data_IF_610269116083
#
_entry.id   IF_610269116083
#
_cell.length_a   1.000
_cell.length_b   1.000
_cell.length_c   1.000
_cell.angle_alpha   90.00
_cell.angle_beta   90.00
_cell.angle_gamma   90.00
#
_symmetry.space_group_name_H-M   'P 1'
#
loop_
_entity.id
_entity.type
_entity.pdbx_description
1 polymer ?
#
# COMPACT_ATOMS: atom_id res chain seq x y z
N UNK A 1 19.24 -9.83 -36.28
CA UNK A 1 18.45 -8.66 -37.16
C UNK A 1 18.27 -7.89 -35.82
N UNK A 2 18.98 -6.85 -35.19
CA UNK A 2 18.55 -5.73 -34.65
C UNK A 2 17.70 -4.66 -35.81
N UNK A 3 16.49 -4.27 -35.65
CA UNK A 3 16.02 -3.32 -36.07
C UNK A 3 16.19 -1.86 -35.54
N UNK A 4 17.17 -1.31 -35.35
CA UNK A 4 17.02 -0.12 -34.85
C UNK A 4 15.83 0.88 -35.18
N UNK A 5 14.86 0.80 -34.03
CA UNK A 5 14.13 2.05 -34.25
C UNK A 5 14.20 3.05 -34.13
N UNK A 6 15.02 4.03 -35.69
CA UNK A 6 14.92 5.20 -35.51
C UNK A 6 13.75 5.88 -35.41
N UNK A 7 13.40 6.85 -34.26
CA UNK A 7 12.27 7.07 -33.88
C UNK A 7 11.98 9.07 -35.15
N UNK A 8 11.98 9.06 -35.77
CA UNK A 8 11.95 10.37 -36.71
C UNK A 8 10.15 10.64 -36.63
N UNK A 9 10.40 11.33 -35.86
CA UNK A 9 8.56 12.42 -35.38
C UNK A 9 7.90 11.36 -34.57
N UNK A 10 7.51 12.20 -32.77
CA UNK A 10 6.58 11.94 -31.92
C UNK A 10 5.39 10.84 -32.22
N UNK A 11 4.71 11.45 -33.60
CA UNK A 11 3.61 11.13 -34.24
C UNK A 11 3.70 9.44 -34.62
N UNK A 12 4.81 9.56 -35.89
CA UNK A 12 4.96 7.83 -36.64
C UNK A 12 5.35 7.08 -35.23
N UNK A 13 6.11 7.21 -34.55
CA UNK A 13 6.56 6.60 -32.95
C UNK A 13 5.07 6.07 -32.36
N UNK A 14 4.40 7.01 -32.37
CA UNK A 14 2.75 6.64 -31.82
C UNK A 14 1.96 6.34 -33.07
N UNK A 15 2.11 6.13 -33.79
CA UNK A 15 1.69 5.38 -35.32
C UNK A 15 2.49 3.93 -35.04
N UNK A 16 3.58 3.78 -34.92
CA UNK A 16 4.15 2.36 -35.21
C UNK A 16 3.79 1.88 -33.54
N UNK A 17 3.67 2.49 -32.72
CA UNK A 17 3.28 1.72 -31.24
C UNK A 17 1.76 1.30 -31.73
N UNK A 18 1.10 2.01 -31.78
CA UNK A 18 -0.63 1.82 -32.38
C UNK A 18 -0.89 0.24 -33.48
N UNK A 19 0.72 0.27 -34.38
CA UNK A 19 -0.14 -1.18 -35.17
C UNK A 19 0.64 -1.84 -34.36
N UNK A 20 1.55 -1.99 -33.65
CA UNK A 20 2.39 -3.17 -32.71
C UNK A 20 1.40 -3.46 -31.62
N UNK A 21 0.71 -2.34 -31.40
CA UNK A 21 0.56 -2.57 -30.10
C UNK A 21 -1.41 -2.16 -29.51
N UNK A 22 -1.87 -2.34 -30.40
CA UNK A 22 -3.76 -1.92 -30.67
C UNK A 22 -4.32 -1.41 -28.93
N UNK A 23 -4.55 -2.79 -28.24
CA UNK A 23 -4.56 -2.49 -27.13
C UNK A 23 -3.91 -1.41 -26.23
N UNK A 24 -2.59 -0.85 -26.08
CA UNK A 24 -1.93 -0.40 -25.25
C UNK A 24 -2.25 1.09 -24.98
N UNK A 25 -2.38 1.88 -26.38
CA UNK A 25 -3.01 3.14 -26.45
C UNK A 25 -4.53 3.19 -25.53
N UNK A 26 -4.93 2.37 -25.98
CA UNK A 26 -6.62 2.23 -25.35
C UNK A 26 -6.38 1.81 -23.74
N UNK A 27 -5.68 1.34 -22.91
CA UNK A 27 -5.44 1.45 -22.08
C UNK A 27 -4.50 2.29 -20.94
N UNK A 28 -3.98 3.17 -22.11
CA UNK A 28 -2.83 3.94 -21.26
C UNK A 28 -4.45 5.62 -21.70
N UNK A 29 -5.40 5.21 -22.20
CA UNK A 29 -6.16 6.13 -22.51
C UNK A 29 -7.48 5.95 -20.66
N UNK A 30 -7.89 4.69 -20.90
CA UNK A 30 -7.94 4.35 -19.41
C UNK A 30 -7.16 4.04 -18.27
N UNK A 31 -5.84 4.62 -18.32
CA UNK A 31 -5.19 4.73 -17.12
C UNK A 31 -5.79 6.45 -16.87
N UNK A 32 -5.11 7.24 -17.95
CA UNK A 32 -4.90 8.86 -17.91
C UNK A 32 -6.39 8.94 -17.25
N UNK A 33 -7.67 8.67 -17.96
CA UNK A 33 -9.24 8.76 -17.50
C UNK A 33 -9.12 8.34 -15.66
N UNK A 34 -8.21 7.48 -15.45
CA UNK A 34 -8.90 6.87 -13.66
C UNK A 34 -8.05 8.08 -12.94
N UNK A 35 -6.69 8.43 -13.63
CA UNK A 35 -5.74 9.20 -12.54
C UNK A 35 -6.39 10.72 -12.54
N UNK A 36 -7.06 11.22 -14.10
CA UNK A 36 -7.70 12.77 -13.71
C UNK A 36 -8.84 12.50 -12.88
N UNK A 37 -9.67 11.61 -12.37
CA UNK A 37 -10.68 11.17 -11.52
C UNK A 37 -9.99 11.19 -10.58
N UNK A 38 -9.07 10.76 -9.93
CA UNK A 38 -8.39 10.92 -8.33
C UNK A 38 -7.61 12.42 -7.95
N UNK A 39 -8.44 12.84 -6.99
CA UNK A 39 -8.06 13.97 -6.68
C UNK A 39 -8.17 14.22 -5.00
N UNK A 40 -8.51 12.94 -4.15
CA UNK A 40 -8.23 12.67 -3.20
C UNK A 40 -7.52 11.59 -2.95
N UNK A 41 -7.45 11.08 -1.92
CA UNK A 41 -6.84 9.84 -1.58
C UNK A 41 -8.10 8.84 -0.70
N UNK A 42 -9.05 9.44 -0.77
CA UNK A 42 -10.18 8.76 -0.71
C UNK A 42 -10.63 8.18 -2.08
N UNK A 43 -10.48 8.96 -3.10
CA UNK A 43 -10.22 8.41 -4.39
C UNK A 43 -9.09 7.03 -4.60
N UNK A 44 -8.06 7.23 -4.44
CA UNK A 44 -7.31 6.28 -4.04
C UNK A 44 -7.30 4.81 -3.68
N UNK A 45 -8.37 5.20 -2.51
CA UNK A 45 -9.09 4.16 -2.00
C UNK A 45 -9.85 2.99 -2.59
N UNK A 46 -10.70 4.14 -3.52
CA UNK A 46 -11.97 3.47 -4.11
C UNK A 46 -11.60 2.79 -5.54
N UNK A 47 -10.79 3.50 -6.58
CA UNK A 47 -10.36 3.53 -7.32
C UNK A 47 -8.88 2.43 -7.54
N UNK A 48 -8.34 2.41 -6.20
CA UNK A 48 -6.84 1.47 -6.70
C UNK A 48 -6.82 0.14 -5.46
N UNK A 49 -7.33 0.44 -4.32
CA UNK A 49 -7.32 -0.41 -3.05
C UNK A 49 -8.80 -1.32 -3.11
N UNK A 50 -10.13 -0.27 -3.12
CA UNK A 50 -11.36 -1.47 -2.89
C UNK A 50 -11.46 -2.59 -4.12
N UNK A 51 -12.66 -3.00 -3.67
CA UNK A 51 -13.00 -4.29 -5.05
C UNK A 51 -12.59 -5.19 -5.11
N UNK A 52 -11.75 -5.73 -3.80
CA UNK A 52 -11.44 -7.80 -3.61
C UNK A 52 -11.55 -8.13 -2.05
N UNK A 53 -13.24 -7.73 -1.80
CA UNK A 53 -13.68 -7.99 -0.32
C UNK A 53 -13.00 -8.11 0.64
N UNK A 54 -11.59 -7.28 0.90
CA UNK A 54 -11.09 -6.83 2.36
C UNK A 54 -12.03 -6.13 3.20
N UNK A 55 -11.88 -6.32 4.45
CA UNK A 55 -12.82 -5.78 5.33
C UNK A 55 -12.03 -3.96 5.09
N UNK A 56 -13.77 -3.18 5.53
CA UNK A 56 -13.39 -1.59 5.78
C UNK A 56 -12.08 -1.18 6.03
N UNK A 57 -11.94 -1.73 7.58
CA UNK A 57 -10.49 -1.54 8.48
C UNK A 57 -9.21 -1.49 7.60
N UNK A 58 -9.04 -2.51 6.65
CA UNK A 58 -7.68 -3.20 6.22
C UNK A 58 -7.43 -1.91 5.33
N UNK A 59 -8.54 -1.46 4.69
CA UNK A 59 -8.56 -0.35 3.23
C UNK A 59 -7.84 1.02 3.91
N UNK A 60 -8.56 1.32 5.18
CA UNK A 60 -8.14 2.65 5.72
C UNK A 60 -6.41 2.73 6.50
N UNK A 61 -6.35 1.16 6.96
CA UNK A 61 -4.82 1.09 7.26
C UNK A 61 -3.87 0.87 6.02
N UNK A 62 -4.57 0.73 4.77
CA UNK A 62 -3.64 1.04 3.22
C UNK A 62 -3.30 2.34 3.02
N UNK A 63 -4.37 2.98 3.27
CA UNK A 63 -4.50 4.41 3.07
C UNK A 63 -3.41 5.10 3.40
N UNK A 64 -3.73 4.89 5.00
CA UNK A 64 -2.32 5.71 5.71
C UNK A 64 -1.22 5.18 5.31
N UNK A 65 -0.79 4.00 4.93
CA UNK A 65 0.49 3.84 4.45
C UNK A 65 1.03 4.16 3.39
N UNK A 66 -0.07 5.04 2.28
CA UNK A 66 0.31 5.38 1.03
C UNK A 66 0.27 6.67 1.25
N UNK A 67 -0.28 7.65 2.25
CA UNK A 67 -0.32 8.95 2.69
C UNK A 67 0.65 9.34 3.66
N UNK A 68 1.12 8.66 4.17
CA UNK A 68 2.70 8.59 5.04
C UNK A 68 4.18 8.07 3.85
N UNK A 69 3.62 7.22 2.78
CA UNK A 69 4.91 7.19 1.72
C UNK A 69 4.89 8.11 1.29
N UNK A 70 3.69 8.84 1.00
CA UNK A 70 3.80 10.39 0.05
C UNK A 70 4.17 11.92 0.85
N UNK A 71 3.73 11.76 2.05
CA UNK A 71 4.23 12.91 3.10
C UNK A 71 6.32 12.45 2.93
N UNK A 72 6.90 11.08 3.20
CA UNK A 72 8.23 10.86 3.00
C UNK A 72 8.75 11.10 2.22
N UNK A 73 8.21 11.24 1.11
CA UNK A 73 8.88 11.13 -0.83
C UNK A 73 8.54 12.60 -1.06
N UNK A 74 8.02 13.56 -0.28
CA UNK A 74 7.84 14.83 -0.76
C UNK A 74 6.13 14.73 -1.77
N UNK A 75 5.87 13.96 -1.94
CA UNK A 75 4.56 14.01 -2.96
C UNK A 75 5.02 13.58 -4.26
N UNK A 76 6.15 12.79 -4.43
CA UNK A 76 6.68 12.16 -5.81
C UNK A 76 5.56 11.15 -6.20
N UNK A 77 5.30 10.99 -7.29
CA UNK A 77 4.77 10.57 -7.77
C UNK A 77 5.04 9.11 -8.04
N UNK A 78 3.48 8.18 -8.14
CA UNK A 78 3.84 6.80 -7.49
C UNK A 78 4.55 6.14 -8.57
N UNK A 79 4.68 6.63 -10.39
CA UNK A 79 5.39 6.14 -11.03
C UNK A 79 7.07 6.05 -10.76
N UNK A 80 7.44 7.14 -10.17
CA UNK A 80 8.82 7.70 -9.75
C UNK A 80 9.56 6.85 -8.59
N UNK A 81 8.50 6.29 -7.87
CA UNK A 81 8.97 5.31 -6.68
C UNK A 81 9.95 3.93 -6.84
N UNK A 82 10.88 3.87 -6.08
CA UNK A 82 12.14 3.17 -6.79
C UNK A 82 11.78 2.20 -5.39
N UNK A 83 12.80 0.79 -5.49
CA UNK A 83 12.72 0.83 -4.21
C UNK A 83 13.44 1.33 -3.54
N UNK A 84 14.81 2.24 -3.68
CA UNK A 84 15.14 3.11 -2.36
C UNK A 84 14.38 3.68 -1.87
N UNK A 85 13.14 4.02 -2.25
CA UNK A 85 12.00 4.68 -1.34
C UNK A 85 11.64 4.48 -0.62
N UNK A 86 11.11 2.67 -0.97
CA UNK A 86 10.76 2.38 0.11
C UNK A 86 10.86 1.67 1.12
N UNK A 87 12.20 1.49 0.60
CA UNK A 87 13.27 0.55 2.30
C UNK A 87 13.84 2.39 3.19
N UNK A 88 13.94 3.18 2.51
CA UNK A 88 14.39 4.54 3.27
C UNK A 88 12.86 4.75 4.09
N UNK A 89 12.07 4.79 3.33
CA UNK A 89 10.18 4.64 4.28
C UNK A 89 10.51 3.67 5.27
N UNK A 90 10.79 2.67 4.60
CA UNK A 90 10.43 1.08 5.97
C UNK A 90 11.89 1.44 7.05
N UNK A 91 13.19 1.89 6.53
CA UNK A 91 13.95 2.26 7.84
C UNK A 91 13.56 3.58 8.86
N UNK A 92 12.57 4.52 8.40
CA UNK A 92 12.18 5.47 9.04
C UNK A 92 11.42 5.22 9.73
N UNK A 93 10.32 4.36 9.39
CA UNK A 93 9.03 3.42 9.88
C UNK A 93 9.54 2.72 11.28
N UNK A 94 10.56 1.68 10.54
CA UNK A 94 10.66 1.22 12.04
C UNK A 94 11.40 1.61 13.38
N UNK A 95 11.87 2.93 13.05
CA UNK A 95 11.95 3.40 14.50
C UNK A 95 10.97 3.99 15.10
N UNK A 96 9.65 4.11 14.56
CA UNK A 96 8.74 4.47 14.90
C UNK A 96 7.79 3.83 15.47
N UNK A 97 7.32 2.47 14.97
CA UNK A 97 6.16 1.67 15.00
C UNK A 97 7.13 0.54 14.75
N UNK A 98 6.46 -0.41 15.68
CA UNK A 98 6.77 -2.22 16.13
C UNK A 98 7.02 -2.43 14.66
N UNK A 99 7.40 -4.10 14.31
CA UNK A 99 8.29 -4.06 12.91
C UNK A 99 6.51 -4.89 12.13
N UNK A 100 5.60 -5.18 12.93
CA UNK A 100 4.36 -5.95 12.64
C UNK A 100 3.58 -4.82 12.04
N UNK A 101 3.75 -3.72 12.82
CA UNK A 101 2.35 -2.40 11.79
C UNK A 101 3.82 -2.30 10.84
N UNK A 102 5.05 -1.81 10.88
CA UNK A 102 5.93 -1.67 9.42
C UNK A 102 5.54 -2.04 8.53
N UNK A 103 5.42 -3.89 8.52
CA UNK A 103 4.99 -5.02 7.79
C UNK A 103 3.06 -4.91 6.96
N UNK A 104 2.60 -4.46 8.04
CA UNK A 104 1.15 -4.00 7.45
C UNK A 104 1.33 -2.54 6.79
N UNK A 105 2.02 -1.90 6.85
CA UNK A 105 2.49 -0.53 6.06
C UNK A 105 2.66 -1.53 4.58
N UNK A 106 3.49 -1.46 4.27
CA UNK A 106 4.47 -2.04 3.21
C UNK A 106 3.36 -3.20 3.00
N UNK A 107 2.64 -3.76 3.11
CA UNK A 107 1.62 -4.67 2.56
C UNK A 107 0.85 -3.91 2.00
N UNK A 108 0.20 -2.65 2.77
CA UNK A 108 -1.00 -2.06 2.04
C UNK A 108 -0.36 -1.12 0.70
N UNK A 109 1.01 -0.74 0.80
CA UNK A 109 2.38 -0.51 -0.54
C UNK A 109 1.90 -1.50 -1.57
N UNK A 110 2.39 -2.43 -1.17
CA UNK A 110 2.55 -3.95 -2.54
C UNK A 110 1.07 -3.81 -2.91
N UNK A 111 0.08 -3.53 -2.27
CA UNK A 111 -1.60 -3.48 -3.20
C UNK A 111 -1.62 -2.23 -3.27
N UNK A 112 -1.13 -1.03 -3.32
CA UNK A 112 -1.29 0.40 -4.05
C UNK A 112 -0.63 0.06 -5.18
N UNK A 113 0.53 -0.31 -5.50
CA UNK A 113 1.34 -0.38 -6.71
C UNK A 113 1.13 -1.78 -7.31
N UNK A 114 0.42 -2.65 -7.29
CA UNK A 114 -0.09 -3.66 -7.86
C UNK A 114 -1.45 -3.75 -8.49
N UNK A 115 -2.57 -2.68 -7.52
CA UNK A 115 -3.37 -1.81 -8.32
C UNK A 115 -2.77 -0.85 -9.54
N UNK A 116 -1.42 -0.04 -9.61
CA UNK A 116 -1.11 0.40 -10.48
C UNK A 116 -0.99 0.09 -11.59
N UNK A 117 -0.05 -1.43 -11.40
CA UNK A 117 0.45 -2.32 -12.49
C UNK A 117 -0.84 -2.96 -13.53
N UNK A 118 -2.02 -3.15 -12.77
CA UNK A 118 -3.14 -3.13 -13.46
C UNK A 118 -4.15 -2.32 -14.38
N UNK A 119 -3.46 -1.53 -14.27
CA UNK A 119 -4.05 -0.10 -14.89
C UNK A 119 -3.41 0.72 -15.95
N UNK A 120 -1.70 0.36 -15.49
CA UNK A 120 -0.94 1.13 -16.42
C UNK A 120 -0.15 -0.31 -17.17
N UNK A 121 -0.24 -0.14 -18.70
CA UNK A 121 0.61 -1.70 -19.28
C UNK A 121 1.90 -1.07 -19.26
N UNK A 122 3.06 -1.62 -19.12
CA UNK A 122 4.27 -1.87 -18.57
C UNK A 122 5.21 -1.01 -17.54
N UNK A 123 3.81 -1.03 -16.68
CA UNK A 123 4.61 0.08 -15.45
C UNK A 123 5.14 -1.48 -14.92
N UNK A 124 6.11 -1.88 -14.36
CA UNK A 124 6.67 -2.59 -13.27
C UNK A 124 6.48 -2.12 -11.64
N UNK A 125 6.02 -2.71 -11.07
CA UNK A 125 6.26 -2.66 -9.76
C UNK A 125 7.80 -2.29 -8.71
N UNK A 126 7.64 -1.12 -8.32
CA UNK A 126 9.35 -1.03 -7.45
C UNK A 126 8.90 -2.53 -6.32
N UNK A 127 8.48 -2.77 -6.22
CA UNK A 127 8.02 -4.57 -5.74
C UNK A 127 8.49 -5.67 -6.33
N UNK A 128 8.60 -5.79 -7.49
CA UNK A 128 8.90 -6.44 -8.39
C UNK A 128 10.27 -6.38 -8.82
N UNK A 129 10.83 -5.85 -9.11
CA UNK A 129 12.17 -4.79 -9.20
C UNK A 129 13.20 -5.34 -7.98
N UNK A 130 12.50 -5.25 -6.84
CA UNK A 130 13.16 -5.31 -5.23
C UNK A 130 14.31 -6.45 -5.81
N UNK A 131 15.88 -6.67 -5.08
CA UNK A 131 16.25 -7.18 -4.30
C UNK A 131 15.78 -8.17 -3.76
N UNK A 132 16.08 -9.72 -3.55
CA UNK A 132 15.57 -10.76 -2.47
C UNK A 132 15.75 -10.24 -1.08
N UNK A 133 17.12 -10.01 -1.12
CA UNK A 133 17.69 -9.20 0.23
C UNK A 133 16.73 -8.29 0.96
N UNK A 134 16.49 -7.03 0.09
CA UNK A 134 15.11 -6.45 0.61
C UNK A 134 13.76 -6.69 1.09
N UNK A 135 13.83 -7.58 -0.13
CA UNK A 135 12.16 -8.25 -0.05
C UNK A 135 12.34 -9.18 1.30
N UNK A 136 13.32 -9.91 1.41
CA UNK A 136 13.34 -10.31 3.05
C UNK A 136 13.37 -9.68 4.10
N UNK A 137 14.11 -8.39 4.07
CA UNK A 137 14.00 -7.69 5.07
C UNK A 137 12.72 -6.70 5.54
N UNK A 138 11.81 -6.68 3.84
CA UNK A 138 10.18 -5.92 3.95
C UNK A 138 9.59 -7.13 4.56
N UNK A 139 9.36 -8.24 4.71
CA UNK A 139 8.58 -9.26 4.88
C UNK A 139 8.77 -9.80 6.01
N UNK A 140 9.79 -9.19 7.01
CA UNK A 140 10.49 -9.67 8.26
C UNK A 140 9.25 -9.09 9.40
N UNK A 141 8.57 -9.91 9.63
CA UNK A 141 7.89 -9.83 11.33
C UNK A 141 8.33 -10.40 12.32
N UNK A 142 7.87 -10.06 13.65
CA UNK A 142 8.86 -10.69 14.66
C UNK A 142 7.95 -11.57 14.99
N UNK A 143 9.07 -12.58 15.32
CA UNK A 143 8.69 -14.34 15.45
C UNK A 143 8.08 -14.25 16.38
N UNK A 144 6.62 -14.93 16.73
CA UNK A 144 5.64 -14.67 17.61
C UNK A 144 6.02 -15.61 18.97
N UNK A 145 5.80 -14.40 19.62
CA UNK A 145 6.23 -15.05 21.39
C UNK A 145 5.29 -14.05 22.07
N UNK A 146 4.04 -13.62 21.54
CA UNK A 146 3.14 -12.65 22.29
C UNK A 146 1.71 -13.17 21.71
N UNK A 147 0.87 -14.33 22.28
CA UNK A 147 0.00 -14.54 22.52
C UNK A 147 -0.38 -13.36 23.62
N UNK A 148 -1.07 -12.13 23.32
CA UNK A 148 -1.33 -11.67 24.26
C UNK A 148 -1.61 -12.20 25.87
N UNK A 149 -0.84 -12.60 26.62
CA UNK A 149 -1.48 -13.78 28.20
C UNK A 149 -3.19 -13.46 27.95
N UNK A 150 -4.31 -14.18 27.92
CA UNK A 150 -5.51 -14.14 28.33
C UNK A 150 -5.60 -14.62 29.48
N UNK A 151 -6.46 -13.65 30.05
CA UNK A 151 -6.67 -12.90 31.14
C UNK A 151 -7.12 -14.80 31.72
N UNK A 152 -6.48 -14.83 33.11
CA UNK A 152 -6.37 -16.73 33.69
C UNK A 152 -7.84 -15.97 34.19
N UNK A 153 -8.75 -16.82 35.44
CA UNK A 153 -9.45 -16.73 35.95
C UNK A 153 -9.42 -16.23 37.52
N UNK A 154 -7.98 -16.02 37.92
CA UNK A 154 -8.19 -14.81 38.90
C UNK A 154 -8.27 -13.57 38.33
N UNK A 155 -7.34 -13.39 37.70
CA UNK A 155 -7.42 -11.73 36.56
C UNK A 155 -8.68 -11.28 36.08
N UNK A 156 -9.75 -12.01 35.34
CA UNK A 156 -10.78 -12.06 35.28
C UNK A 156 -12.05 -11.66 36.68
N UNK A 157 -11.61 -12.28 37.76
CA UNK A 157 -12.52 -11.81 38.62
C UNK A 157 -12.25 -11.28 39.46
N UNK A 158 -10.39 -10.48 39.66
CA UNK A 158 -10.07 -9.51 39.85
C UNK A 158 -10.74 -8.01 38.51
N UNK A 159 -10.68 -8.28 37.88
CA UNK A 159 -11.00 -7.06 37.02
C UNK A 159 -12.68 -7.28 37.16
N UNK A 160 -13.56 -7.97 37.22
CA UNK A 160 -14.96 -7.82 37.61
C UNK A 160 -15.83 -7.31 38.97
N UNK A 161 -14.84 -7.63 40.23
CA UNK A 161 -14.55 -7.02 41.13
C UNK A 161 -14.63 -5.45 41.09
N UNK A 162 -13.29 -5.39 40.59
CA UNK A 162 -12.91 -3.99 40.47
C UNK A 162 -13.98 -2.93 39.29
N UNK A 163 -14.40 -3.64 38.66
CA UNK A 163 -15.80 -3.21 38.06
C UNK A 163 -17.13 -2.88 38.47
N UNK A 164 -17.28 -4.05 39.64
CA UNK A 164 -18.77 -3.56 40.48
C UNK A 164 -18.38 -2.60 41.59
N UNK A 165 -17.28 -1.70 41.69
CA UNK A 165 -17.10 -1.11 42.80
C UNK A 165 -17.45 0.30 42.33
N UNK A 166 -17.06 0.23 40.49
CA UNK A 166 -17.15 1.63 39.79
C UNK A 166 -18.70 1.70 40.29
N UNK A 167 -18.48 3.42 41.04
CA UNK A 167 -19.51 4.48 41.15
C UNK A 167 -19.97 5.46 40.20
N UNK A 168 -19.25 5.33 38.90
CA UNK A 168 -19.24 6.72 37.96
C UNK A 168 -20.36 6.34 37.37
N UNK A 169 -20.64 7.49 36.81
CA UNK A 169 -21.75 7.28 35.75
C UNK A 169 -22.46 6.02 34.92
N UNK A 170 -21.13 5.90 34.26
CA UNK A 170 -21.03 4.88 33.07
C UNK A 170 -20.70 3.29 33.95
N UNK A 171 -20.31 3.21 35.06
CA UNK A 171 -20.17 1.95 36.09
C UNK A 171 -21.76 1.75 36.16
N UNK A 172 -22.71 2.83 36.66
CA UNK A 172 -24.08 2.59 37.12
C UNK A 172 -25.09 2.24 35.87
N UNK A 173 -24.65 2.65 35.14
CA UNK A 173 -25.25 2.33 33.74
C UNK A 173 -24.93 0.72 32.73
N UNK A 174 -24.25 0.03 33.03
CA UNK A 174 -23.65 -0.92 32.72
C UNK A 174 -24.63 -2.11 34.10
#
# INVERSE_FOLDING_TARGET
MNDIILLEEPVEALRQIQSCFPNVLEALRKARGLFERIRSFEDVENYLLRGAGLAPNTYKSYLIAIKQLYKYTGGLNPLQVTPGHIEGYYDSLVKRVDRNTAYLRVRGLKRFFSGISKIIPGYISPFEVMEERLTKKLNWTKKGNRTKKALNKGEARELLAWLQEDQTVKGKAN
#
